data_IF_979956814150
#
_entry.id   IF_979956814150
#
_cell.length_a   1.000
_cell.length_b   1.000
_cell.length_c   1.000
_cell.angle_alpha   90.00
_cell.angle_beta   90.00
_cell.angle_gamma   90.00
#
_symmetry.space_group_name_H-M   'P 1'
#
loop_
_entity.id
_entity.type
_entity.pdbx_description
1 polymer ?
#
# COMPACT_ATOMS: atom_id res chain seq x y z
N UNK A 1 -23.10 14.07 4.11
CA UNK A 1 -22.34 14.06 2.41
C UNK A 1 -22.61 15.74 1.94
N UNK A 2 -23.61 16.28 2.03
CA UNK A 2 -23.74 17.96 2.04
C UNK A 2 -23.14 18.76 2.79
N UNK A 3 -22.59 18.34 3.85
CA UNK A 3 -21.73 19.42 4.91
C UNK A 3 -20.70 19.32 4.13
N UNK A 4 -19.86 17.96 3.44
CA UNK A 4 -18.55 18.05 2.90
C UNK A 4 -18.29 18.42 1.69
N UNK A 5 -19.46 18.17 1.19
CA UNK A 5 -19.34 18.80 0.23
C UNK A 5 -19.22 20.34 -0.24
N UNK A 6 -20.05 21.09 1.17
CA UNK A 6 -20.33 22.45 1.47
C UNK A 6 -18.54 23.26 1.75
N UNK A 7 -17.86 22.05 2.57
CA UNK A 7 -16.35 22.33 3.13
C UNK A 7 -15.85 22.13 3.03
N UNK A 8 -15.63 21.53 1.61
CA UNK A 8 -14.49 20.82 0.78
C UNK A 8 -14.68 20.76 -0.83
N UNK A 9 -14.94 21.85 -1.42
CA UNK A 9 -15.86 22.17 -2.60
C UNK A 9 -14.57 21.21 -3.85
N UNK A 10 -13.57 22.08 -3.04
CA UNK A 10 -12.31 21.38 -4.19
C UNK A 10 -11.52 20.25 -3.84
N UNK A 11 -11.98 19.50 -2.85
CA UNK A 11 -11.42 18.30 -2.46
C UNK A 11 -11.07 17.52 -3.57
N UNK A 12 -9.92 16.59 -3.84
CA UNK A 12 -10.19 15.00 -4.60
C UNK A 12 -10.87 14.11 -4.17
N UNK A 13 -11.63 13.45 -4.98
CA UNK A 13 -12.36 12.20 -4.57
C UNK A 13 -14.22 12.38 -4.86
N UNK A 14 -14.96 11.29 -4.98
CA UNK A 14 -15.97 11.49 -5.16
C UNK A 14 -16.77 10.29 -4.15
N UNK A 15 -17.69 11.38 -3.44
CA UNK A 15 -18.65 11.25 -2.25
C UNK A 15 -19.56 9.75 -2.57
N UNK A 16 -20.11 9.64 -3.95
CA UNK A 16 -21.15 8.97 -4.77
C UNK A 16 -20.33 6.93 -4.39
N UNK A 17 -18.84 7.23 -4.25
CA UNK A 17 -18.43 5.57 -4.32
C UNK A 17 -18.41 5.90 -2.28
N UNK A 18 -18.51 6.44 -1.70
CA UNK A 18 -17.92 6.29 -0.27
C UNK A 18 -18.91 5.12 0.27
N UNK A 19 -18.46 3.99 0.30
CA UNK A 19 -19.07 2.93 0.84
C UNK A 19 -18.02 2.22 1.87
N UNK A 20 -17.45 3.35 2.75
CA UNK A 20 -16.99 2.96 4.00
C UNK A 20 -17.38 2.63 5.48
N UNK A 21 -17.37 1.73 6.37
CA UNK A 21 -18.76 1.68 7.38
C UNK A 21 -17.96 2.87 8.58
N UNK A 22 -18.61 3.35 8.83
CA UNK A 22 -18.51 4.84 10.23
C UNK A 22 -19.27 3.89 11.51
N UNK A 23 -19.67 2.96 11.59
CA UNK A 23 -20.03 2.43 13.14
C UNK A 23 -19.29 0.77 13.43
N UNK A 24 -19.63 0.74 14.73
CA UNK A 24 -18.74 -0.64 15.37
C UNK A 24 -19.86 -2.04 14.22
N UNK A 25 -21.25 -1.84 13.61
CA UNK A 25 -21.93 -2.59 13.71
C UNK A 25 -21.55 -2.67 12.02
N UNK A 26 -21.76 -1.53 11.48
CA UNK A 26 -21.67 -1.98 9.81
C UNK A 26 -19.91 -2.48 9.69
N UNK A 27 -18.62 -2.33 10.62
CA UNK A 27 -17.19 -2.85 10.62
C UNK A 27 -17.13 -4.02 10.84
N UNK A 28 -17.64 -4.47 11.29
CA UNK A 28 -18.36 -6.20 11.45
C UNK A 28 -19.22 -6.81 10.62
N UNK A 29 -19.99 -6.05 10.09
CA UNK A 29 -20.74 -6.79 8.70
C UNK A 29 -19.23 -6.56 7.62
N UNK A 30 -18.52 -5.63 7.55
CA UNK A 30 -17.15 -5.94 6.59
C UNK A 30 -16.70 -7.32 7.30
N UNK A 31 -16.11 -7.08 8.17
CA UNK A 31 -15.03 -8.46 8.31
C UNK A 31 -15.89 -9.78 7.95
N UNK A 32 -17.21 -9.88 8.29
CA UNK A 32 -18.27 -11.04 7.89
C UNK A 32 -18.29 -11.00 6.56
N UNK A 33 -18.56 -10.19 5.89
CA UNK A 33 -18.42 -10.26 4.16
C UNK A 33 -17.28 -10.82 3.65
N UNK A 34 -15.99 -10.51 4.40
CA UNK A 34 -14.19 -10.77 3.54
C UNK A 34 -14.55 -12.46 3.99
N UNK A 35 -14.95 -12.86 5.50
CA UNK A 35 -14.95 -13.79 5.90
C UNK A 35 -15.86 -15.51 5.00
N UNK A 36 -16.52 -14.66 4.17
CA UNK A 36 -17.57 -15.30 3.62
C UNK A 36 -17.39 -15.36 2.57
N UNK A 37 -17.26 -14.06 2.06
CA UNK A 37 -16.75 -13.93 -0.01
C UNK A 37 -15.72 -14.10 -0.34
N UNK A 38 -14.31 -13.60 0.41
CA UNK A 38 -13.13 -13.11 -0.23
C UNK A 38 -11.61 -14.00 0.12
N UNK A 39 -11.73 -14.33 2.08
CA UNK A 39 -10.99 -14.98 2.60
C UNK A 39 -10.39 -16.53 1.96
N UNK A 40 -11.26 -17.28 1.36
CA UNK A 40 -10.70 -18.64 0.99
C UNK A 40 -9.49 -17.67 -0.22
N UNK A 41 -10.24 -16.75 -1.15
CA UNK A 41 -8.94 -17.07 -2.32
C UNK A 41 -8.17 -15.81 -1.46
N UNK A 42 -8.12 -15.49 -0.54
CA UNK A 42 -7.07 -14.51 -0.45
C UNK A 42 -5.25 -14.69 0.07
N UNK A 43 -5.48 -15.75 0.59
CA UNK A 43 -4.08 -16.69 0.85
C UNK A 43 -3.24 -16.17 -0.65
N UNK A 44 -3.83 -16.99 -2.09
CA UNK A 44 -3.54 -17.13 -3.36
C UNK A 44 -3.31 -15.57 -4.35
N UNK A 45 -3.67 -14.80 -3.51
CA UNK A 45 -4.30 -13.60 -3.88
C UNK A 45 -3.73 -11.82 -3.93
N UNK A 46 -3.30 -12.33 -2.81
CA UNK A 46 -2.57 -11.32 -1.81
C UNK A 46 -2.03 -10.55 -2.22
N UNK A 47 -1.13 -10.76 -3.13
CA UNK A 47 0.16 -10.07 -3.86
C UNK A 47 -0.13 -9.71 -5.43
N UNK A 48 -1.23 -10.28 -6.08
CA UNK A 48 -2.24 -9.76 -7.50
C UNK A 48 -2.36 -8.49 -7.17
N UNK A 49 -2.41 -8.24 -8.51
CA UNK A 49 -2.79 -6.89 -9.15
C UNK A 49 -3.94 -7.20 -9.98
N UNK A 50 -4.86 -6.24 -10.11
CA UNK A 50 -6.13 -6.20 -11.46
C UNK A 50 -6.18 -5.13 -11.78
N UNK A 51 -5.97 -4.80 -13.47
CA UNK A 51 -6.43 -3.47 -13.42
C UNK A 51 -7.60 -3.29 -13.83
N UNK A 52 -8.43 -4.42 -13.45
CA UNK A 52 -10.18 -3.82 -13.59
C UNK A 52 -10.52 -3.83 -12.53
N UNK A 53 -9.47 -4.27 -11.21
CA UNK A 53 -10.50 -4.98 -10.32
C UNK A 53 -9.66 -3.76 -8.77
N UNK A 54 -10.05 -2.89 -7.91
CA UNK A 54 -9.22 -2.32 -7.33
C UNK A 54 -9.10 -2.89 -5.95
N UNK A 55 -9.80 -3.94 -5.38
CA UNK A 55 -10.00 -4.80 -4.14
C UNK A 55 -9.49 -6.19 -4.03
N UNK A 56 -9.97 -6.79 -5.32
CA UNK A 56 -9.61 -8.40 -5.49
C UNK A 56 -10.14 -8.74 -4.11
N UNK A 57 -9.31 -10.08 -3.33
CA UNK A 57 -9.80 -10.43 -2.45
C UNK A 57 -9.29 -10.10 -1.24
N UNK A 58 -9.08 -8.60 -0.90
CA UNK A 58 -8.62 -7.87 0.27
C UNK A 58 -9.38 -7.59 1.36
N UNK A 59 -9.41 -7.64 2.35
CA UNK A 59 -10.12 -7.64 3.50
C UNK A 59 -10.85 -6.28 3.86
N UNK A 60 -10.36 -5.20 3.17
CA UNK A 60 -10.46 -3.52 3.41
C UNK A 60 -10.74 -3.01 4.88
N UNK A 61 -10.13 -3.91 6.02
CA UNK A 61 -10.54 -3.51 7.53
C UNK A 61 -9.34 -2.57 8.02
N UNK A 62 -8.61 -2.10 7.00
CA UNK A 62 -7.31 -1.18 8.01
C UNK A 62 -8.02 0.09 8.17
N UNK A 63 -9.18 0.83 7.34
CA UNK A 63 -9.73 1.46 7.90
C UNK A 63 -10.36 1.89 9.04
N UNK A 64 -10.95 0.68 9.77
CA UNK A 64 -11.89 0.51 10.77
C UNK A 64 -11.03 -0.22 11.91
N UNK A 65 -9.75 -1.04 11.59
CA UNK A 65 -8.93 -1.25 12.83
C UNK A 65 -8.18 0.34 13.18
N UNK A 66 -7.98 0.84 12.31
CA UNK A 66 -6.67 1.92 12.27
C UNK A 66 -7.87 3.46 13.14
N UNK A 67 -9.28 3.22 12.63
CA UNK A 67 -10.42 4.02 13.96
C UNK A 67 -10.62 3.63 14.98
N UNK A 68 -10.15 2.11 15.38
CA UNK A 68 -10.97 1.83 16.24
C UNK A 68 -12.49 1.03 16.36
N UNK A 69 -12.63 0.88 15.22
CA UNK A 69 -14.45 0.22 15.22
C UNK A 69 -14.21 -0.90 14.95
N UNK A 70 -12.82 -1.98 14.80
CA UNK A 70 -12.76 -3.27 14.93
C UNK A 70 -11.09 -3.07 15.78
N UNK A 71 -11.64 -4.43 16.69
CA UNK A 71 -10.42 -4.46 17.43
C UNK A 71 -9.65 -5.67 17.04
N UNK A 72 -8.56 -5.52 16.60
CA UNK A 72 -7.54 -6.28 15.72
C UNK A 72 -7.62 -7.92 16.29
N UNK A 73 -7.79 -8.29 17.55
CA UNK A 73 -7.59 -9.72 18.19
C UNK A 73 -8.82 -9.79 17.72
N UNK A 74 -10.11 -8.81 17.53
CA UNK A 74 -11.17 -9.89 17.96
C UNK A 74 -11.49 -10.34 15.69
N UNK A 75 -10.63 -9.60 15.14
CA UNK A 75 -10.58 -9.94 13.76
C UNK A 75 -9.63 -11.30 13.71
N UNK A 76 -8.76 -11.33 14.46
CA UNK A 76 -8.10 -12.72 14.36
C UNK A 76 -8.87 -13.86 14.87
N UNK A 77 -9.43 -13.66 16.03
CA UNK A 77 -10.19 -14.64 16.53
C UNK A 77 -11.43 -15.03 15.56
N UNK A 78 -12.24 -14.13 14.96
CA UNK A 78 -13.06 -14.65 14.08
C UNK A 78 -12.81 -15.11 13.09
N UNK A 79 -11.62 -14.77 12.38
CA UNK A 79 -11.20 -15.48 11.10
C UNK A 79 -10.73 -17.56 11.95
N UNK A 80 -10.41 -17.24 12.88
CA UNK A 80 -9.56 -18.59 13.03
C UNK A 80 -10.86 -19.59 13.43
N UNK A 81 -11.90 -18.90 14.09
CA UNK A 81 -13.44 -19.15 14.28
C UNK A 81 -13.94 -19.73 12.90
N UNK A 82 -13.99 -18.70 12.09
CA UNK A 82 -13.98 -19.76 10.69
C UNK A 82 -13.56 -20.54 10.15
N UNK A 83 -12.50 -20.37 9.83
CA UNK A 83 -11.64 -21.31 9.23
C UNK A 83 -11.86 -22.66 9.66
N UNK A 84 -11.96 -22.99 10.81
CA UNK A 84 -12.17 -23.99 11.82
C UNK A 84 -13.40 -24.45 11.55
N UNK A 85 -14.44 -24.15 11.18
CA UNK A 85 -15.88 -24.45 11.16
C UNK A 85 -16.15 -24.83 9.17
N UNK A 86 -15.11 -24.08 8.65
CA UNK A 86 -14.97 -24.37 7.38
C UNK A 86 -14.95 -25.78 6.70
N UNK A 87 -14.32 -26.93 7.59
CA UNK A 87 -14.17 -28.31 7.18
C UNK A 87 -13.22 -28.28 6.05
N UNK A 88 -12.32 -27.53 6.13
CA UNK A 88 -10.69 -27.84 4.97
C UNK A 88 -11.15 -27.25 3.66
N UNK A 89 -12.66 -26.65 3.06
CA UNK A 89 -12.75 -25.46 2.26
C UNK A 89 -11.65 -24.18 2.50
N UNK A 90 -11.47 -23.59 3.29
CA UNK A 90 -10.07 -22.74 3.21
C UNK A 90 -8.95 -23.05 3.47
N UNK A 91 -7.93 -22.84 2.26
CA UNK A 91 -6.38 -22.99 2.91
C UNK A 91 -5.89 -22.96 4.09
N UNK A 92 -5.04 -23.19 5.01
CA UNK A 92 -4.38 -22.67 5.27
C UNK A 92 -3.26 -21.19 5.47
N UNK A 93 -2.56 -21.10 4.15
CA UNK A 93 -2.21 -20.39 3.68
C UNK A 93 -3.04 -18.84 3.52
N UNK A 94 -4.44 -18.74 3.45
CA UNK A 94 -5.48 -18.08 3.93
C UNK A 94 -5.28 -17.14 4.80
N UNK A 95 -5.58 -18.16 6.52
CA UNK A 95 -5.91 -17.68 7.23
C UNK A 95 -3.95 -17.46 7.67
N UNK A 96 -3.00 -18.08 7.36
CA UNK A 96 -1.57 -17.82 7.57
C UNK A 96 -1.25 -16.15 7.45
N UNK A 97 -1.57 -16.09 6.08
CA UNK A 97 -1.19 -14.75 5.28
C UNK A 97 -2.23 -13.59 6.08
N UNK A 98 -3.61 -13.51 6.33
CA UNK A 98 -4.59 -12.57 7.45
C UNK A 98 -3.39 -12.66 8.56
N UNK A 99 -3.65 -13.57 9.31
CA UNK A 99 -2.97 -13.37 10.54
C UNK A 99 -1.41 -12.71 10.77
N UNK A 100 -0.39 -13.16 9.63
CA UNK A 100 0.65 -12.77 9.66
C UNK A 100 0.62 -11.01 9.30
N UNK A 101 -0.69 -10.38 8.83
CA UNK A 101 -0.72 -9.21 8.27
C UNK A 101 -0.42 -8.18 9.55
N UNK A 102 -1.74 -8.95 10.45
CA UNK A 102 -2.46 -8.32 11.64
C UNK A 102 -1.17 -8.29 12.97
N UNK A 103 -0.70 -9.33 13.74
CA UNK A 103 0.23 -9.93 14.39
C UNK A 103 1.21 -9.45 14.14
N UNK A 104 2.12 -10.08 13.13
CA UNK A 104 3.43 -9.98 12.04
C UNK A 104 3.67 -8.57 11.88
N UNK A 105 2.94 -7.92 10.22
CA UNK A 105 2.98 -6.59 10.22
C UNK A 105 2.88 -5.35 10.59
N UNK A 106 1.68 -5.68 10.76
CA UNK A 106 0.58 -4.16 11.58
C UNK A 106 1.75 -4.20 13.12
N UNK A 107 1.51 -5.31 13.98
CA UNK A 107 2.71 -4.90 15.30
C UNK A 107 4.13 -4.56 15.51
N UNK A 108 4.66 -5.28 13.81
CA UNK A 108 5.73 -4.17 13.73
C UNK A 108 6.33 -3.50 13.51
N UNK A 109 5.40 -2.74 12.58
CA UNK A 109 4.45 -1.46 12.01
C UNK A 109 4.63 -0.50 13.25
N UNK A 110 4.20 -0.93 14.25
CA UNK A 110 3.74 -0.06 15.48
C UNK A 110 4.82 0.50 16.24
N UNK A 111 5.68 -0.96 16.67
CA UNK A 111 6.71 -1.17 17.24
C UNK A 111 7.69 -0.58 16.83
N UNK A 112 8.49 -0.05 15.33
CA UNK A 112 8.89 0.29 14.45
C UNK A 112 9.01 2.07 15.14
N UNK A 113 7.34 2.52 14.82
CA UNK A 113 7.10 4.04 14.99
C UNK A 113 7.17 4.60 16.32
N UNK A 114 6.84 3.59 17.27
CA UNK A 114 7.67 3.72 18.64
C UNK A 114 8.70 4.00 19.25
N UNK A 115 9.55 3.03 18.37
CA UNK A 115 11.15 2.91 18.75
C UNK A 115 11.78 3.86 18.13
N UNK A 116 10.96 4.31 16.58
CA UNK A 116 12.40 5.29 16.01
C UNK A 116 11.67 5.93 14.92
N UNK A 117 10.22 5.79 15.27
CA UNK A 117 9.62 6.79 14.24
C UNK A 117 9.36 8.39 14.06
N UNK A 118 10.32 8.84 15.30
CA UNK A 118 10.89 10.28 14.85
C UNK A 118 12.17 10.41 14.41
N UNK A 119 13.06 9.26 14.31
CA UNK A 119 14.23 9.25 13.71
C UNK A 119 13.88 9.17 11.84
N UNK A 120 13.20 7.71 12.28
CA UNK A 120 12.67 8.06 10.60
C UNK A 120 12.30 9.00 10.06
N UNK A 121 11.50 9.72 10.37
CA UNK A 121 10.84 10.78 9.64
C UNK A 121 11.43 12.17 9.45
N UNK A 122 12.78 12.19 10.04
CA UNK A 122 13.69 13.39 9.28
C UNK A 122 14.98 12.71 8.25
N UNK A 123 14.99 11.78 8.02
CA UNK A 123 15.66 10.93 6.96
C UNK A 123 15.23 11.08 5.85
N UNK A 124 16.49 11.50 5.04
CA UNK A 124 16.54 11.47 4.01
C UNK A 124 17.57 10.91 2.93
N UNK A 125 17.78 9.14 3.23
CA UNK A 125 19.29 9.11 2.73
C UNK A 125 19.72 9.11 1.61
N UNK A 126 18.60 9.15 0.40
CA UNK A 126 19.14 9.77 -0.74
C UNK A 126 19.32 10.91 -1.35
N UNK A 127 18.92 11.56 0.10
CA UNK A 127 18.93 13.18 -0.31
C UNK A 127 18.17 14.01 -1.65
N UNK A 128 17.16 13.30 -2.25
CA UNK A 128 16.30 13.08 -2.52
C UNK A 128 15.42 14.55 -2.43
N UNK A 129 15.06 15.49 -3.11
CA UNK A 129 14.56 17.12 -3.63
C UNK A 129 13.40 17.15 -4.29
N UNK A 130 13.02 16.66 -5.16
CA UNK A 130 12.15 16.18 -6.02
C UNK A 130 10.54 16.56 -5.72
N UNK A 131 9.94 17.31 -5.82
CA UNK A 131 8.83 17.44 -5.79
C UNK A 131 7.84 16.35 -6.89
N UNK A 132 6.66 15.89 -5.98
CA UNK A 132 5.53 15.15 -6.47
C UNK A 132 4.54 16.30 -7.43
N UNK A 133 4.80 15.90 -9.10
CA UNK A 133 4.15 16.77 -10.01
C UNK A 133 2.56 16.78 -10.20
N UNK A 134 1.80 17.71 -10.49
CA UNK A 134 0.63 17.69 -10.26
C UNK A 134 -0.16 16.13 -11.33
N UNK A 135 0.59 15.29 -12.05
CA UNK A 135 0.34 14.62 -12.80
C UNK A 135 -0.26 13.46 -12.24
N UNK A 136 0.88 13.02 -10.89
CA UNK A 136 0.56 12.28 -9.26
C UNK A 136 -1.01 12.13 -9.02
N UNK A 137 -1.47 13.38 -8.93
CA UNK A 137 -2.73 13.88 -8.20
C UNK A 137 -4.30 13.38 -9.15
N UNK A 138 -3.70 13.83 -10.71
CA UNK A 138 -4.82 13.65 -11.44
C UNK A 138 -4.98 12.07 -11.95
N UNK A 139 -3.43 11.98 -12.20
CA UNK A 139 -3.56 10.64 -13.03
C UNK A 139 -3.19 10.04 -14.42
N UNK A 140 -2.33 11.17 -14.76
CA UNK A 140 -1.80 11.46 -16.33
C UNK A 140 -0.62 11.68 -16.35
N UNK A 141 0.40 11.11 -15.86
CA UNK A 141 1.93 10.31 -15.65
C UNK A 141 2.42 9.95 -17.28
N UNK A 142 1.09 9.54 -17.74
CA UNK A 142 1.46 8.50 -18.99
C UNK A 142 2.12 7.39 -19.15
N UNK A 143 2.05 6.74 -17.16
CA UNK A 143 2.27 5.24 -17.29
C UNK A 143 1.25 4.52 -16.58
N UNK A 144 0.37 3.65 -17.55
CA UNK A 144 -0.51 3.24 -17.49
C UNK A 144 -0.88 2.48 -15.86
N UNK A 145 0.09 1.63 -15.26
CA UNK A 145 0.03 1.28 -13.93
C UNK A 145 -0.40 2.19 -12.98
N UNK A 146 0.53 3.16 -12.75
CA UNK A 146 0.47 4.57 -12.27
C UNK A 146 -1.10 5.08 -12.47
N UNK A 147 -1.21 5.79 -13.33
CA UNK A 147 -2.51 6.41 -13.75
C UNK A 147 -3.59 5.69 -13.25
N UNK A 148 -3.85 4.63 -13.46
CA UNK A 148 -4.82 3.41 -12.81
C UNK A 148 -4.71 2.93 -11.55
N UNK A 149 -3.74 2.77 -11.07
CA UNK A 149 -3.51 3.33 -8.71
C UNK A 149 -4.05 4.51 -9.02
N UNK A 150 -3.51 5.30 -9.40
CA UNK A 150 -4.36 6.95 -8.98
C UNK A 150 -5.50 7.29 -9.13
N UNK A 151 -6.07 6.87 -10.01
CA UNK A 151 -7.40 6.70 -10.35
C UNK A 151 -8.41 5.78 -9.19
N UNK A 152 -7.71 4.76 -8.82
CA UNK A 152 -8.60 3.77 -8.24
C UNK A 152 -8.44 4.65 -6.60
N UNK A 153 -7.31 5.22 -6.29
CA UNK A 153 -7.33 6.07 -5.27
C UNK A 153 -8.05 6.88 -5.11
N UNK A 154 -8.06 7.88 -6.14
CA UNK A 154 -9.03 9.13 -6.66
C UNK A 154 -10.27 8.71 -6.28
N UNK A 155 -10.47 7.72 -6.53
CA UNK A 155 -12.36 7.35 -6.90
C UNK A 155 -12.42 6.22 -5.38
N UNK A 156 -11.57 5.72 -4.54
CA UNK A 156 -11.84 4.50 -3.08
C UNK A 156 -11.27 5.24 -1.91
N UNK A 157 -10.36 6.39 -2.74
CA UNK A 157 -9.19 6.67 -1.40
C UNK A 157 -8.64 5.42 -0.88
N UNK A 158 -8.16 4.41 -1.82
CA UNK A 158 -7.90 3.08 -1.40
C UNK A 158 -7.02 2.87 -2.71
N UNK A 159 -6.02 1.67 -2.15
CA UNK A 159 -5.27 0.95 -3.20
C UNK A 159 -4.84 -0.32 -2.56
N UNK A 160 -4.86 -1.65 -2.21
CA UNK A 160 -4.16 -2.68 -1.37
C UNK A 160 -2.62 -2.42 -1.45
N UNK A 161 -1.92 -3.08 -0.47
CA UNK A 161 -0.62 -2.81 -0.11
C UNK A 161 0.47 -3.05 -1.37
N UNK A 162 0.62 -4.25 -2.52
CA UNK A 162 1.17 -4.28 -3.64
C UNK A 162 0.78 -3.21 -4.52
N UNK A 163 -0.09 -2.38 -4.82
CA UNK A 163 -0.09 -1.65 -5.28
C UNK A 163 0.72 0.06 -4.92
N UNK A 164 0.93 -0.14 -3.40
CA UNK A 164 1.09 0.94 -2.80
C UNK A 164 2.91 1.18 -2.84
N UNK A 165 2.92 -0.03 -2.57
CA UNK A 165 4.39 -0.65 -2.96
C UNK A 165 4.96 -0.44 -3.66
N UNK A 166 5.00 -1.68 -4.40
CA UNK A 166 5.42 -1.92 -6.07
C UNK A 166 4.85 -1.37 -7.24
N UNK A 167 3.99 -0.41 -7.04
CA UNK A 167 3.36 0.41 -8.29
C UNK A 167 4.25 1.89 -7.90
N UNK A 168 3.06 2.16 -6.83
CA UNK A 168 2.88 3.99 -6.26
C UNK A 168 4.88 4.06 -5.67
N UNK A 169 4.96 3.67 -4.39
CA UNK A 169 6.25 3.22 -4.05
C UNK A 169 7.67 3.16 -4.69
N UNK A 170 7.59 2.35 -5.37
CA UNK A 170 8.48 1.89 -6.21
C UNK A 170 8.92 2.98 -7.23
N UNK A 171 7.29 3.32 -8.16
CA UNK A 171 7.88 4.47 -9.13
C UNK A 171 8.38 5.70 -8.85
N UNK A 172 7.44 5.71 -7.91
CA UNK A 172 8.33 7.19 -6.66
C UNK A 172 9.24 7.30 -6.17
N UNK A 173 9.95 6.08 -5.86
CA UNK A 173 11.55 5.98 -5.55
C UNK A 173 12.15 5.85 -6.60
N UNK A 174 12.20 5.84 -7.60
CA UNK A 174 12.91 5.44 -8.88
C UNK A 174 12.59 7.20 -10.39
N UNK A 175 11.42 7.86 -9.33
CA UNK A 175 11.35 9.15 -10.30
C UNK A 175 12.46 10.09 -9.24
N UNK A 176 12.35 9.53 -7.88
CA UNK A 176 13.70 10.13 -6.79
C UNK A 176 13.42 11.46 -6.32
N UNK A 177 11.47 10.81 -6.49
CA UNK A 177 11.42 12.15 -5.47
C UNK A 177 11.29 12.32 -3.97
N UNK A 178 11.36 13.70 -3.09
CA UNK A 178 11.54 14.16 -1.86
C UNK A 178 10.24 12.90 -0.94
N UNK A 179 11.06 12.15 0.07
CA UNK A 179 10.11 11.47 0.59
C UNK A 179 9.30 11.93 1.59
N UNK A 180 9.47 12.99 2.16
CA UNK A 180 8.32 14.09 2.89
C UNK A 180 7.47 14.41 1.86
N UNK A 181 7.60 14.72 0.55
CA UNK A 181 6.48 14.77 -0.65
C UNK A 181 5.66 13.90 -0.49
N UNK A 182 6.92 11.87 -1.15
CA UNK A 182 5.76 10.73 -0.89
C UNK A 182 4.76 11.03 0.38
N UNK A 183 5.56 11.29 1.42
CA UNK A 183 4.69 10.51 2.85
C UNK A 183 3.55 11.71 2.70
N UNK A 184 3.72 12.74 2.10
CA UNK A 184 2.30 13.68 1.90
C UNK A 184 1.57 13.14 1.17
N UNK A 185 1.83 12.83 0.05
CA UNK A 185 0.36 12.19 -0.86
C UNK A 185 -0.21 10.96 -0.52
N UNK A 186 0.59 10.55 0.44
CA UNK A 186 0.13 9.19 0.86
C UNK A 186 -0.83 9.28 2.26
N UNK A 187 -0.28 10.39 2.76
CA UNK A 187 -1.68 10.99 4.24
C UNK A 187 -2.77 11.44 3.40
N UNK A 188 -2.95 12.29 2.53
CA UNK A 188 -3.81 13.20 2.06
C UNK A 188 -4.42 12.43 0.92
N UNK A 189 -4.27 10.59 0.76
CA UNK A 189 -5.14 10.64 -0.50
C UNK A 189 -5.91 9.09 -0.25
N UNK A 190 -5.31 8.12 1.28
CA UNK A 190 -5.77 6.99 1.64
C UNK A 190 -6.63 7.11 3.06
N UNK A 191 -7.94 6.55 2.93
CA UNK A 191 -8.91 6.75 4.42
C UNK A 191 -7.72 5.96 5.12
N UNK A 192 -7.21 5.13 5.21
CA UNK A 192 -6.51 3.97 6.37
C UNK A 192 -4.82 5.13 6.85
N UNK A 193 -4.66 6.21 6.04
CA UNK A 193 -3.59 6.52 6.37
C UNK A 193 -3.58 7.00 8.36
N UNK A 194 -2.88 7.15 8.64
CA UNK A 194 -2.56 7.21 9.89
C UNK A 194 -0.84 7.50 10.26
N UNK A 195 -0.27 8.43 11.26
CA UNK A 195 1.27 9.08 11.08
C UNK A 195 1.67 7.57 11.64
N UNK A 196 1.54 7.01 12.38
CA UNK A 196 1.79 5.63 13.02
C UNK A 196 2.21 4.62 12.32
N UNK A 197 1.43 4.08 11.38
CA UNK A 197 1.59 3.39 10.41
C UNK A 197 2.38 4.39 8.60
N UNK A 198 2.10 5.11 8.20
CA UNK A 198 2.67 5.87 7.09
C UNK A 198 3.91 5.70 7.34
N UNK A 199 4.43 6.49 8.45
CA UNK A 199 5.83 6.67 8.75
C UNK A 199 6.61 5.68 8.33
N UNK A 200 6.77 4.78 9.33
CA UNK A 200 7.41 3.17 9.10
C UNK A 200 7.25 2.94 7.61
N UNK A 201 6.05 2.80 6.86
CA UNK A 201 6.12 2.20 5.19
C UNK A 201 6.47 3.30 4.44
N UNK A 202 6.28 4.62 4.49
CA UNK A 202 6.95 5.14 3.72
C UNK A 202 8.35 5.64 3.90
N UNK A 203 8.83 5.65 4.62
CA UNK A 203 10.49 6.22 5.01
C UNK A 203 11.06 5.09 5.03
N UNK A 204 10.61 4.26 5.90
CA UNK A 204 11.59 2.80 5.93
C UNK A 204 11.16 1.83 5.07
N UNK A 205 10.05 1.56 5.00
CA UNK A 205 9.90 0.63 3.43
C UNK A 205 9.68 1.04 2.22
N UNK A 206 8.87 1.70 1.70
CA UNK A 206 8.60 2.53 0.00
C UNK A 206 9.57 3.17 -0.09
N UNK A 207 10.05 4.29 0.37
CA UNK A 207 11.45 4.93 0.04
C UNK A 207 12.70 4.74 0.56
N UNK A 208 12.76 3.70 1.42
CA UNK A 208 14.53 3.25 2.25
C UNK A 208 15.22 4.50 2.63
N UNK A 209 14.51 5.78 2.98
CA UNK A 209 14.37 7.09 3.21
C UNK A 209 15.61 6.88 4.31
N UNK A 210 15.39 5.89 5.74
CA UNK A 210 15.65 5.66 6.84
C UNK A 210 17.13 5.06 6.85
N UNK A 211 17.73 4.29 4.93
CA UNK A 211 19.11 4.11 4.92
C UNK A 211 18.91 2.55 5.28
N UNK A 212 17.95 1.83 5.71
CA UNK A 212 18.02 -0.11 5.80
C UNK A 212 17.51 0.12 7.29
N UNK A 213 17.28 1.07 8.13
CA UNK A 213 16.95 0.48 9.37
C UNK A 213 15.94 -0.50 9.83
N UNK A 214 14.40 -0.19 8.77
CA UNK A 214 13.66 -1.25 9.02
C UNK A 214 13.96 -2.00 7.82
N UNK A 215 14.03 -2.02 6.55
CA UNK A 215 14.03 -2.82 5.30
C UNK A 215 15.69 -3.03 5.04
N UNK A 216 15.94 -4.25 4.10
CA UNK A 216 17.83 -4.71 4.46
C UNK A 216 17.94 -4.25 2.89
N UNK A 217 17.18 -3.69 2.17
CA UNK A 217 17.13 -3.78 0.74
C UNK A 217 16.04 -2.69 0.36
N UNK A 218 16.05 -1.85 -0.52
CA UNK A 218 15.00 -0.57 -1.48
C UNK A 218 14.00 -2.13 -1.91
N UNK A 219 12.58 -1.79 -1.54
CA UNK A 219 12.02 -2.45 -2.54
C UNK A 219 11.62 -1.58 -4.33
N UNK A 220 12.49 -1.90 -4.51
CA UNK A 220 12.63 -1.62 -5.78
C UNK A 220 12.37 -2.58 -6.78
N UNK A 221 11.97 -2.58 -8.10
CA UNK A 221 12.43 -3.49 -9.29
C UNK A 221 11.80 -2.69 -10.57
N UNK A 222 12.16 -3.54 -12.32
CA UNK A 222 11.78 -3.13 -13.39
C UNK A 222 10.53 -3.52 -13.58
N UNK A 223 9.45 -3.23 -14.72
CA UNK A 223 8.59 -3.52 -15.42
C UNK A 223 8.30 -4.96 -15.12
N UNK A 224 9.14 -5.84 -15.60
CA UNK A 224 8.81 -7.17 -15.47
C UNK A 224 8.18 -7.82 -14.18
N UNK A 225 8.57 -7.32 -13.20
CA UNK A 225 7.59 -7.41 -11.69
C UNK A 225 6.09 -7.15 -12.02
N UNK A 226 5.88 -5.90 -12.64
CA UNK A 226 4.25 -5.46 -12.34
C UNK A 226 3.75 -6.31 -13.42
N UNK A 227 4.22 -6.84 -14.81
CA UNK A 227 4.16 -7.64 -16.04
C UNK A 227 3.73 -9.41 -15.29
N UNK A 228 4.14 -9.58 -14.03
CA UNK A 228 4.15 -10.93 -13.82
C UNK A 228 2.94 -10.82 -12.88
N UNK A 229 3.20 -10.13 -12.14
CA UNK A 229 1.76 -9.51 -10.71
C UNK A 229 0.40 -9.31 -11.41
N UNK A 230 0.83 -9.04 -12.43
CA UNK A 230 -0.59 -8.71 -12.91
C UNK A 230 -1.27 -9.19 -14.38
N UNK A 231 -2.18 -8.49 -14.28
CA UNK A 231 -2.58 -8.70 -15.80
C UNK A 231 -2.72 -7.48 -17.45
N UNK A 232 -1.79 -6.50 -16.75
CA UNK A 232 -0.99 -5.69 -17.70
C UNK A 232 -0.84 -6.32 -18.65
N UNK A 233 -0.08 -5.50 -19.98
CA UNK A 233 0.28 -5.55 -21.12
C UNK A 233 1.86 -4.81 -21.04
N UNK A 234 2.84 -5.33 -21.95
CA UNK A 234 3.90 -4.45 -22.37
C UNK A 234 3.18 -3.22 -23.43
N UNK A 235 3.68 -2.09 -23.51
CA UNK A 235 3.49 -0.77 -23.65
C UNK A 235 4.50 0.00 -23.32
N UNK A 236 4.50 1.11 -23.60
CA UNK A 236 5.46 2.42 -23.90
C UNK A 236 6.31 2.87 -22.12
N UNK A 237 5.22 2.48 -21.39
CA UNK A 237 5.39 2.56 -20.05
C UNK A 237 6.64 1.77 -19.51
N UNK A 238 6.72 0.24 -20.41
CA UNK A 238 7.58 -0.57 -19.71
C UNK A 238 8.31 -0.47 -19.93
N UNK A 239 9.38 0.21 -21.33
CA UNK A 239 10.47 1.07 -21.75
C UNK A 239 10.88 2.12 -20.96
N UNK A 240 9.96 3.23 -20.31
CA UNK A 240 10.34 4.02 -19.50
C UNK A 240 10.78 3.98 -18.40
N UNK A 241 9.63 2.56 -17.58
CA UNK A 241 10.34 2.09 -16.58
C UNK A 241 11.71 1.27 -15.82
N UNK A 242 11.62 0.96 -17.03
CA UNK A 242 12.96 0.07 -16.85
C UNK A 242 13.90 1.00 -16.98
N UNK A 243 13.88 2.01 -17.91
CA UNK A 243 15.02 2.85 -17.94
C UNK A 243 15.03 3.92 -16.98
N UNK A 244 14.23 3.86 -16.18
CA UNK A 244 14.08 4.71 -14.80
C UNK A 244 15.18 3.42 -13.69
N UNK A 245 14.23 2.40 -13.77
CA UNK A 245 14.74 1.59 -12.85
C UNK A 245 16.73 1.27 -12.92
N UNK A 246 17.05 0.94 -14.81
CA UNK A 246 18.64 0.88 -14.93
C UNK A 246 19.55 2.37 -14.65
N UNK A 247 18.38 3.38 -14.53
CA UNK A 247 19.55 4.74 -14.59
C UNK A 247 19.09 4.64 -12.71
N UNK A 248 18.58 4.51 -12.05
CA UNK A 248 18.58 4.43 -10.85
C UNK A 248 19.63 3.55 -9.73
N UNK A 249 19.82 1.82 -10.70
CA UNK A 249 20.61 1.27 -10.35
C UNK A 249 21.81 1.82 -10.92
N UNK A 250 22.15 2.70 -11.45
CA UNK A 250 23.67 2.79 -11.93
C UNK A 250 23.71 3.95 -11.38
N UNK A 251 23.14 5.24 -10.97
CA UNK A 251 23.45 6.02 -9.89
C UNK A 251 23.77 5.76 -8.53
N UNK A 252 23.05 4.72 -7.61
CA UNK A 252 23.35 4.17 -6.54
C UNK A 252 24.38 3.10 -6.62
N UNK A 253 24.55 2.39 -7.70
CA UNK A 253 26.05 1.55 -8.33
C UNK A 253 26.72 0.94 -6.78
N UNK A 254 27.49 2.20 -6.24
CA UNK A 254 27.74 1.66 -4.59
C UNK A 254 27.28 0.85 -3.57
N UNK A 255 26.38 1.18 -3.38
CA UNK A 255 25.29 1.17 -2.70
C UNK A 255 24.62 -0.43 -2.86
N UNK A 256 24.30 -0.84 -3.86
CA UNK A 256 23.69 -2.48 -5.03
C UNK A 256 24.59 -3.62 -4.88
N UNK A 257 26.05 -2.88 -4.71
CA UNK A 257 27.29 -3.66 -5.25
C UNK A 257 27.89 -3.91 -3.52
N UNK A 258 27.18 -3.27 -2.54
CA UNK A 258 27.97 -3.50 -0.89
C UNK A 258 26.75 -4.10 -0.78
N UNK A 259 25.34 -4.34 -1.08
CA UNK A 259 24.37 -4.82 -0.49
C UNK A 259 24.16 -6.70 -1.17
N UNK A 260 24.49 -8.07 0.13
CA UNK A 260 24.69 -8.93 -1.08
C UNK A 260 23.09 -9.43 -1.10
N UNK A 261 22.05 -8.69 -0.85
CA UNK A 261 20.45 -9.28 -0.88
C UNK A 261 20.32 -8.65 -2.33
N UNK A 262 21.62 -8.04 -2.95
CA UNK A 262 20.93 -7.13 -4.23
C UNK A 262 21.82 -7.60 -5.69
N UNK A 263 22.72 -8.61 -5.22
CA UNK A 263 23.69 -9.01 -6.23
C UNK A 263 23.15 -10.05 -6.83
#
# INVERSE_FOLDING_TARGET
>A
MVDVENCFPDSVGDLENFNWAVTHSKAREQLGIFLKSYFKSFGDFQDAIDKENSTLFHSLLSPYINSGLLDPMECIVDAISYFNKAENEIRINALEGFVRQILGWREFIRGIYISRGSYERTRNFWGFKRRIPKSFYDGTTGIEPVDDTIKKVNSLAYCHHIERLMIMGNFMLLCEFDPDEVYKWFMELFIDSYDWVMVPNVYGMSQFADGGLMSTKPYISGSSYILKMSNYKKGEWTHIWDGLFWRFLDKQRDLFLKNPRMR
#
